data_IF_688716586669
#
_entry.id   IF_688716586669
#
_cell.length_a   1.000
_cell.length_b   1.000
_cell.length_c   1.000
_cell.angle_alpha   90.00
_cell.angle_beta   90.00
_cell.angle_gamma   90.00
#
_symmetry.space_group_name_H-M   'P 1'
#
loop_
_entity.id
_entity.type
_entity.pdbx_description
1 polymer ?
#
# COMPACT_ATOMS: atom_id res chain seq x y z
N UNK A 1 14.18 -8.84 -0.55
CA UNK A 1 12.51 -8.34 -0.44
C UNK A 1 12.24 -8.91 -1.68
N UNK A 2 10.73 -9.84 -1.64
CA UNK A 2 10.59 -10.28 -2.48
C UNK A 2 9.64 -9.45 -3.54
N UNK A 3 9.98 -8.82 -4.14
CA UNK A 3 8.90 -7.57 -5.12
C UNK A 3 7.99 -8.28 -6.39
N UNK A 4 7.94 -9.35 -5.86
CA UNK A 4 7.07 -10.57 -6.90
C UNK A 4 5.36 -10.23 -6.00
N UNK A 5 4.57 -10.09 -7.11
CA UNK A 5 3.18 -9.77 -6.84
C UNK A 5 2.63 -11.27 -6.50
N UNK A 6 2.59 -12.07 -5.65
CA UNK A 6 1.83 -12.84 -4.03
C UNK A 6 0.43 -12.82 -4.15
N UNK A 7 -0.41 -11.77 -4.73
CA UNK A 7 -1.60 -12.12 -4.77
C UNK A 7 -2.25 -12.00 -6.09
N UNK A 8 -2.84 -13.52 -5.88
CA UNK A 8 -3.73 -13.78 -7.47
C UNK A 8 -4.78 -12.84 -8.06
N UNK A 9 -4.73 -12.02 -7.81
CA UNK A 9 -5.62 -11.04 -8.38
C UNK A 9 -5.03 -9.18 -8.21
N UNK A 10 -4.30 -8.57 -8.27
CA UNK A 10 -3.04 -7.64 -8.12
C UNK A 10 -4.46 -6.39 -8.54
N UNK A 11 -5.16 -6.63 -9.64
CA UNK A 11 -5.45 -5.55 -10.56
C UNK A 11 -7.20 -5.51 -9.73
N UNK A 12 -7.61 -6.80 -9.31
CA UNK A 12 -8.86 -6.81 -8.31
C UNK A 12 -8.92 -5.59 -6.51
N UNK A 13 -7.28 -6.07 -6.29
CA UNK A 13 -7.20 -5.37 -5.50
C UNK A 13 -6.86 -3.73 -5.35
N UNK A 14 -6.22 -3.66 -6.15
CA UNK A 14 -5.42 -2.15 -6.57
C UNK A 14 -7.40 -1.29 -7.20
N UNK A 15 -8.04 -2.03 -7.86
CA UNK A 15 -9.79 -1.46 -7.81
C UNK A 15 -10.85 -1.26 -6.79
N UNK A 16 -10.59 -2.90 -5.97
CA UNK A 16 -10.99 -2.16 -4.47
C UNK A 16 -10.82 -1.24 -3.85
N UNK A 17 -8.91 -0.73 -3.88
CA UNK A 17 -8.61 -0.27 -2.85
C UNK A 17 -9.07 1.26 -3.75
N UNK A 18 -9.37 1.65 -4.58
CA UNK A 18 -9.67 3.44 -5.82
C UNK A 18 -10.87 3.15 -5.49
N UNK A 19 -12.21 2.44 -5.18
CA UNK A 19 -13.22 2.12 -5.38
C UNK A 19 -13.43 2.65 -3.52
N UNK A 20 -12.74 2.16 -2.60
CA UNK A 20 -12.71 2.50 -1.24
C UNK A 20 -12.46 3.92 -0.82
N UNK A 21 -11.62 4.68 -1.79
CA UNK A 21 -11.43 5.95 -2.12
C UNK A 21 -12.39 7.30 -2.72
N UNK A 22 -13.21 6.58 -3.60
CA UNK A 22 -14.08 6.83 -4.30
C UNK A 22 -14.87 8.16 -3.46
N UNK A 23 -15.46 9.00 -4.30
CA UNK A 23 -15.84 10.20 -3.14
C UNK A 23 -15.57 10.57 -1.73
N UNK A 24 -13.96 10.37 -1.41
CA UNK A 24 -13.63 10.41 0.03
C UNK A 24 -12.88 11.38 -0.59
N UNK A 25 -12.46 12.41 0.44
CA UNK A 25 -11.59 13.62 0.46
C UNK A 25 -9.83 13.43 0.83
N UNK A 26 -8.78 13.82 0.57
CA UNK A 26 -7.12 13.35 1.04
C UNK A 26 -7.29 13.20 2.42
N UNK A 27 -8.20 13.45 3.19
CA UNK A 27 -8.02 13.55 4.79
C UNK A 27 -8.54 12.27 4.84
N UNK A 28 -10.23 12.15 4.55
CA UNK A 28 -10.25 10.94 4.87
C UNK A 28 -10.02 9.45 3.58
N UNK A 29 -8.81 9.47 2.88
CA UNK A 29 -8.54 8.87 2.49
C UNK A 29 -7.20 8.40 3.28
N UNK A 30 -6.33 9.18 3.51
CA UNK A 30 -5.22 9.00 4.59
C UNK A 30 -5.56 8.22 6.18
N UNK A 31 -6.86 8.59 6.29
CA UNK A 31 -7.15 7.46 7.81
C UNK A 31 -7.45 6.48 7.05
N UNK A 32 -8.36 6.10 5.85
CA UNK A 32 -8.67 4.78 5.33
C UNK A 32 -7.05 4.17 5.54
N UNK A 33 -5.78 4.62 5.03
CA UNK A 33 -5.02 3.95 4.47
C UNK A 33 -4.23 3.87 6.06
N UNK A 34 -4.32 4.47 6.71
CA UNK A 34 -3.80 4.34 8.14
C UNK A 34 -4.37 2.67 8.54
N UNK A 35 -5.89 3.02 9.05
CA UNK A 35 -6.15 1.43 9.26
C UNK A 35 -6.54 0.53 8.76
N UNK A 36 -5.90 0.72 7.11
CA UNK A 36 -5.65 -0.56 5.95
C UNK A 36 -4.64 -1.22 6.74
N UNK A 37 -3.67 -0.19 6.65
CA UNK A 37 -2.20 -0.64 7.07
C UNK A 37 -1.91 -1.59 8.21
N UNK A 38 -2.95 -0.96 9.39
CA UNK A 38 -2.97 -1.39 10.39
C UNK A 38 -3.58 -2.73 10.17
N UNK A 39 -4.59 -3.54 9.99
CA UNK A 39 -5.27 -3.90 9.25
C UNK A 39 -4.34 -5.68 8.78
N UNK A 40 -3.78 -4.79 7.71
CA UNK A 40 -2.46 -5.54 6.84
C UNK A 40 -1.46 -6.27 8.13
N UNK A 41 -1.57 -5.30 8.90
CA UNK A 41 -0.29 -5.63 9.97
C UNK A 41 -0.45 -6.59 10.96
N UNK A 42 -1.93 -6.30 11.52
CA UNK A 42 -2.25 -7.61 12.33
C UNK A 42 -2.42 -8.63 11.19
N UNK A 43 -3.18 -8.51 9.90
CA UNK A 43 -2.66 -10.05 9.34
C UNK A 43 -1.68 -10.84 8.96
N UNK A 44 -0.48 -10.23 9.17
CA UNK A 44 0.60 -10.62 8.87
C UNK A 44 1.29 -10.97 10.22
N UNK A 45 0.91 -10.66 11.27
CA UNK A 45 1.58 -10.98 12.72
C UNK A 45 3.10 -11.51 12.69
N UNK A 46 3.43 -10.72 11.78
CA UNK A 46 5.31 -10.72 11.76
C UNK A 46 6.08 -9.32 11.80
N UNK A 47 6.24 -8.82 12.97
CA UNK A 47 6.74 -7.23 13.02
C UNK A 47 7.93 -7.25 12.00
N UNK A 48 8.82 -8.29 12.03
CA UNK A 48 10.17 -8.09 11.27
C UNK A 48 10.14 -7.90 9.48
N UNK A 49 8.81 -8.34 9.12
CA UNK A 49 8.58 -8.22 7.68
C UNK A 49 7.94 -6.95 7.94
N UNK A 50 6.90 -6.35 8.84
CA UNK A 50 6.71 -4.82 8.81
C UNK A 50 7.62 -3.88 8.96
N UNK A 51 8.95 -4.43 9.40
CA UNK A 51 9.82 -3.15 9.67
C UNK A 51 10.15 -3.72 8.35
N UNK A 52 10.58 -4.37 7.66
CA UNK A 52 11.29 -4.57 6.23
C UNK A 52 10.62 -3.80 5.61
N UNK A 53 9.20 -3.75 5.37
CA UNK A 53 8.22 -3.09 4.53
C UNK A 53 8.11 -1.41 4.66
N UNK A 54 8.08 -1.91 5.78
CA UNK A 54 8.83 0.08 6.06
C UNK A 54 9.95 0.62 5.37
N UNK A 55 10.91 0.02 5.86
CA UNK A 55 12.31 0.20 5.68
C UNK A 55 12.23 0.51 3.75
N UNK A 56 11.53 -0.79 2.92
CA UNK A 56 11.84 -0.95 1.93
C UNK A 56 10.57 0.59 0.81
N UNK A 57 9.33 0.98 1.55
CA UNK A 57 8.89 1.67 1.00
C UNK A 57 9.41 3.04 1.64
N UNK A 58 10.26 3.38 2.88
CA UNK A 58 11.13 4.59 2.79
C UNK A 58 12.40 4.60 1.81
N UNK A 59 12.87 3.27 1.32
CA UNK A 59 13.93 3.43 -0.12
C UNK A 59 13.22 3.84 -1.48
N UNK A 60 11.90 3.60 -1.35
CA UNK A 60 11.20 3.89 -2.79
C UNK A 60 11.05 4.64 -3.22
N UNK A 61 10.87 5.79 -1.97
CA UNK A 61 10.57 7.26 -2.65
C UNK A 61 10.92 8.34 -3.38
N UNK A 62 12.70 7.46 -3.73
CA UNK A 62 13.12 8.39 -5.23
C UNK A 62 13.45 7.64 -6.55
N UNK A 63 12.13 6.59 -6.73
CA UNK A 63 12.06 6.10 -8.23
C UNK A 63 10.93 6.61 -9.17
N UNK A 64 9.88 8.06 -8.65
CA UNK A 64 8.98 8.45 -8.63
C UNK A 64 9.60 8.91 -10.82
N UNK A 65 9.53 7.99 -11.38
CA UNK A 65 9.85 8.13 -12.58
C UNK A 65 8.54 9.50 -13.16
N UNK A 66 9.59 10.39 -13.80
CA UNK A 66 8.67 11.67 -14.21
C UNK A 66 8.01 10.80 -15.43
N UNK A 67 6.80 10.49 -15.16
CA UNK A 67 5.51 10.91 -16.86
C UNK A 67 5.71 12.28 -17.30
N UNK A 68 6.74 12.11 -18.45
CA UNK A 68 6.71 13.29 -19.60
C UNK A 68 5.29 12.96 -20.57
N UNK A 69 4.89 13.97 -21.17
CA UNK A 69 3.66 14.03 -21.59
C UNK A 69 4.16 13.89 -23.32
#
# INVERSE_FOLDING_TARGET
MNTELRIPDPDGFYAALLAAHEGRSEAQSADLNARLVLLLANQCADQAVLLACIRAAAEEEHSTSPHPA
#
